data_IF_000958690322
#
_entry.id   IF_000958690322
#
_cell.length_a   1.000
_cell.length_b   1.000
_cell.length_c   1.000
_cell.angle_alpha   90.00
_cell.angle_beta   90.00
_cell.angle_gamma   90.00
#
_symmetry.space_group_name_H-M   'P 1'
#
loop_
_entity.id
_entity.type
_entity.pdbx_description
1 polymer ?
#
# COMPACT_ATOMS: atom_id res chain seq x y z
N UNK A 1 14.77 2.90 29.96
CA UNK A 1 14.56 1.61 29.24
C UNK A 1 14.43 1.32 27.61
N UNK A 2 15.69 0.75 27.30
CA UNK A 2 15.95 0.67 25.81
C UNK A 2 14.91 -0.36 25.04
N UNK A 3 14.15 0.01 24.50
CA UNK A 3 13.35 -0.61 23.65
C UNK A 3 14.18 -1.22 22.73
N UNK A 4 14.83 -2.79 22.76
CA UNK A 4 15.31 -3.83 22.20
C UNK A 4 14.75 -3.95 20.59
N UNK A 5 15.14 -3.55 19.31
CA UNK A 5 14.62 -3.50 18.48
C UNK A 5 13.70 -5.14 18.30
N UNK A 6 12.47 -5.18 17.64
CA UNK A 6 12.06 -6.32 17.57
C UNK A 6 12.41 -7.21 16.54
N UNK A 7 13.30 -8.08 16.88
CA UNK A 7 13.85 -9.32 15.98
C UNK A 7 12.76 -9.66 15.47
N UNK A 8 12.69 -9.94 14.23
CA UNK A 8 11.83 -10.99 13.54
C UNK A 8 10.95 -12.16 14.43
N UNK A 9 9.89 -12.65 14.95
CA UNK A 9 9.41 -13.68 15.64
C UNK A 9 9.75 -14.76 15.17
N UNK A 10 10.31 -16.15 16.18
CA UNK A 10 10.73 -16.87 15.54
C UNK A 10 10.06 -17.76 15.16
N UNK A 11 8.28 -17.24 14.92
CA UNK A 11 7.27 -17.99 14.47
C UNK A 11 7.40 -18.14 12.83
N UNK A 12 8.25 -17.12 11.88
CA UNK A 12 8.70 -17.37 10.65
C UNK A 12 8.92 -18.75 10.21
N UNK A 13 10.30 -19.13 11.17
CA UNK A 13 11.02 -20.35 10.99
C UNK A 13 9.32 -21.49 10.90
N UNK A 14 8.59 -21.41 11.22
CA UNK A 14 7.37 -22.68 11.07
C UNK A 14 6.45 -22.26 10.31
N UNK A 15 6.42 -21.32 9.48
CA UNK A 15 5.95 -21.65 8.17
C UNK A 15 6.10 -22.32 6.96
N UNK A 16 6.94 -23.03 7.08
CA UNK A 16 7.81 -23.84 6.52
C UNK A 16 8.83 -24.55 7.28
N UNK A 17 8.65 -25.82 7.91
CA UNK A 17 9.52 -26.14 8.46
C UNK A 17 10.65 -26.71 7.44
N UNK A 18 12.21 -25.81 7.05
CA UNK A 18 12.83 -26.19 6.00
C UNK A 18 12.23 -25.86 4.70
N UNK A 19 11.70 -24.72 4.59
CA UNK A 19 11.76 -24.65 2.84
C UNK A 19 12.31 -23.31 3.01
N UNK A 20 12.73 -22.81 1.59
CA UNK A 20 13.53 -21.98 1.38
C UNK A 20 12.79 -21.13 -0.04
N UNK A 21 12.00 -20.05 0.11
CA UNK A 21 11.62 -19.62 -0.86
C UNK A 21 11.91 -18.54 -1.74
N UNK A 22 11.97 -18.60 -2.94
CA UNK A 22 12.20 -17.52 -4.09
C UNK A 22 10.86 -17.23 -4.77
N UNK A 23 10.93 -15.77 -5.13
CA UNK A 23 9.90 -15.67 -5.93
C UNK A 23 10.48 -14.83 -7.28
N UNK A 24 10.15 -15.18 -8.49
CA UNK A 24 11.10 -14.55 -9.92
C UNK A 24 10.17 -13.98 -10.64
N UNK A 25 10.39 -13.37 -11.75
CA UNK A 25 9.35 -12.54 -12.77
C UNK A 25 9.98 -13.14 -14.17
N UNK A 26 8.98 -13.31 -15.16
CA UNK A 26 9.99 -13.78 -16.36
C UNK A 26 8.97 -13.51 -17.50
N UNK A 27 9.35 -12.89 -18.45
CA UNK A 27 8.50 -12.86 -20.13
C UNK A 27 8.49 -13.32 -21.02
N UNK A 28 9.37 -14.79 -20.82
CA UNK A 28 9.29 -15.69 -22.06
C UNK A 28 9.09 -17.17 -22.06
N UNK A 29 9.34 -17.69 -22.99
CA UNK A 29 9.81 -19.36 -23.12
C UNK A 29 10.54 -19.50 -21.98
N UNK A 30 11.67 -18.57 -22.32
CA UNK A 30 13.25 -19.20 -22.41
C UNK A 30 13.62 -19.28 -20.06
N UNK A 31 12.69 -17.98 -19.85
CA UNK A 31 12.51 -17.51 -18.27
C UNK A 31 11.71 -19.21 -17.67
N UNK A 32 10.65 -19.52 -18.49
CA UNK A 32 9.60 -20.51 -17.46
C UNK A 32 10.88 -22.06 -17.93
N UNK A 33 11.59 -21.99 -18.72
CA UNK A 33 12.94 -23.35 -18.73
C UNK A 33 13.70 -23.08 -17.66
N UNK A 34 14.07 -21.62 -17.68
CA UNK A 34 15.44 -21.46 -16.10
C UNK A 34 14.67 -21.60 -15.41
N UNK A 35 13.32 -21.30 -14.87
CA UNK A 35 12.88 -21.80 -13.64
C UNK A 35 12.40 -23.21 -13.39
N UNK A 36 12.38 -23.94 -14.13
CA UNK A 36 12.12 -25.34 -14.34
C UNK A 36 13.27 -25.98 -14.11
N UNK A 37 14.13 -25.84 -14.62
CA UNK A 37 15.80 -25.82 -14.71
C UNK A 37 16.22 -26.11 -12.74
N UNK A 38 15.84 -24.76 -12.49
CA UNK A 38 16.65 -24.13 -10.93
C UNK A 38 16.45 -24.78 -10.05
N UNK A 39 16.00 -26.39 -10.32
CA UNK A 39 15.96 -27.27 -9.02
C UNK A 39 14.95 -26.92 -7.94
N UNK A 40 14.26 -26.18 -8.09
CA UNK A 40 13.23 -25.73 -7.18
C UNK A 40 11.70 -26.21 -7.58
N UNK A 41 10.50 -26.56 -6.62
CA UNK A 41 9.22 -27.07 -6.59
C UNK A 41 8.57 -25.84 -7.14
N UNK A 42 8.11 -25.61 -8.21
CA UNK A 42 6.99 -24.10 -8.43
C UNK A 42 6.01 -24.43 -7.81
N UNK A 43 5.07 -23.51 -6.49
CA UNK A 43 4.48 -23.85 -6.07
C UNK A 43 3.15 -22.91 -6.14
N UNK A 44 3.76 -21.32 -7.19
CA UNK A 44 2.36 -21.08 -7.18
C UNK A 44 3.07 -20.10 -8.85
N UNK A 45 2.83 -20.20 -10.00
CA UNK A 45 2.95 -19.25 -10.99
C UNK A 45 2.04 -18.72 -11.68
N UNK A 46 1.98 -17.01 -11.78
CA UNK A 46 1.55 -16.31 -11.78
C UNK A 46 1.15 -15.20 -13.14
N UNK A 47 0.38 -15.64 -14.13
CA UNK A 47 0.34 -14.35 -15.78
C UNK A 47 -0.20 -13.11 -14.99
N UNK A 48 0.70 -11.96 -15.13
CA UNK A 48 0.12 -10.48 -14.78
C UNK A 48 0.01 -9.77 -16.34
N UNK A 49 -0.87 -9.86 -17.14
CA UNK A 49 -0.67 -9.62 -18.42
C UNK A 49 -0.98 -8.24 -18.70
N UNK A 50 -1.44 -7.59 -18.19
CA UNK A 50 -1.40 -5.83 -17.95
C UNK A 50 -0.53 -5.00 -17.42
N UNK A 51 0.49 -6.16 -16.95
CA UNK A 51 1.93 -5.60 -16.01
C UNK A 51 2.42 -6.08 -17.27
N UNK A 52 2.14 -6.85 -18.55
CA UNK A 52 3.47 -7.84 -19.26
C UNK A 52 4.39 -8.65 -18.44
N UNK A 53 3.96 -9.08 -16.86
CA UNK A 53 4.91 -9.94 -16.70
C UNK A 53 4.31 -11.08 -15.99
N UNK A 54 5.43 -12.74 -15.73
CA UNK A 54 4.70 -13.26 -15.32
C UNK A 54 5.75 -13.91 -14.10
N UNK A 55 4.98 -14.53 -13.08
CA UNK A 55 5.91 -14.74 -11.56
C UNK A 55 5.99 -15.88 -11.03
N UNK A 56 6.53 -16.86 -10.49
CA UNK A 56 6.69 -17.32 -9.65
C UNK A 56 6.91 -17.70 -8.17
N UNK A 57 6.59 -18.34 -7.63
CA UNK A 57 7.08 -18.71 -6.47
C UNK A 57 7.73 -20.36 -6.29
N UNK A 58 9.02 -20.45 -5.89
CA UNK A 58 9.60 -21.53 -5.80
C UNK A 58 10.11 -21.72 -4.42
N UNK A 59 10.49 -23.48 -4.26
CA UNK A 59 10.25 -23.35 -2.78
C UNK A 59 11.83 -24.80 -3.07
N UNK A 60 12.94 -24.30 -1.81
CA UNK A 60 14.00 -25.40 -1.94
C UNK A 60 14.34 -26.26 -1.13
N UNK A 61 14.34 -27.46 -0.88
CA UNK A 61 14.83 -27.91 0.36
C UNK A 61 15.63 -27.41 1.33
N UNK A 62 16.76 -26.89 0.89
CA UNK A 62 17.67 -26.09 1.82
C UNK A 62 18.04 -24.49 1.45
N UNK A 63 18.42 -23.77 2.02
CA UNK A 63 18.91 -22.22 2.17
C UNK A 63 20.10 -22.19 1.17
N UNK A 64 21.07 -23.46 1.07
CA UNK A 64 21.85 -23.06 0.20
C UNK A 64 21.56 -23.41 -0.97
N UNK A 65 20.72 -24.08 -1.60
CA UNK A 65 19.78 -24.87 -3.26
C UNK A 65 19.25 -23.26 -3.49
N UNK A 66 18.85 -22.53 -2.65
CA UNK A 66 17.33 -21.31 -2.56
C UNK A 66 18.86 -20.20 -3.18
N UNK A 67 19.69 -20.06 -2.47
CA UNK A 67 20.83 -18.99 -2.73
C UNK A 67 21.44 -19.48 -4.29
N UNK A 68 21.81 -20.85 -4.34
CA UNK A 68 22.71 -21.12 -5.57
C UNK A 68 21.75 -20.85 -6.89
N UNK A 69 19.90 -21.07 -6.60
CA UNK A 69 18.96 -20.61 -8.05
C UNK A 69 19.31 -19.27 -8.31
N UNK A 70 18.86 -18.89 -6.76
CA UNK A 70 19.16 -17.27 -7.16
C UNK A 70 20.02 -16.46 -7.92
N UNK A 71 21.02 -16.85 -7.39
CA UNK A 71 22.22 -16.52 -8.34
C UNK A 71 22.40 -17.09 -9.29
N UNK A 72 22.00 -17.96 -9.84
CA UNK A 72 22.09 -18.49 -11.54
C UNK A 72 20.63 -17.67 -12.09
N UNK A 73 20.06 -17.74 -11.82
CA UNK A 73 18.39 -17.02 -11.86
C UNK A 73 19.07 -15.67 -12.42
N UNK A 74 19.63 -14.81 -11.35
CA UNK A 74 20.48 -13.64 -11.50
C UNK A 74 21.02 -13.47 -12.99
N UNK A 75 22.06 -14.31 -12.95
CA UNK A 75 23.28 -14.44 -13.92
C UNK A 75 22.81 -14.43 -14.98
N UNK A 76 21.19 -14.87 -15.46
CA UNK A 76 20.83 -16.15 -16.74
C UNK A 76 20.98 -14.71 -18.28
N UNK A 77 20.55 -15.23 -19.26
CA UNK A 77 20.87 -13.83 -20.48
C UNK A 77 19.81 -14.13 -21.37
N UNK A 78 18.35 -13.67 -21.10
CA UNK A 78 18.49 -12.59 -20.77
C UNK A 78 17.80 -12.78 -18.83
N UNK A 79 18.42 -11.75 -17.83
CA UNK A 79 18.32 -11.97 -16.80
C UNK A 79 16.97 -11.80 -16.21
N UNK A 80 17.07 -13.11 -15.28
CA UNK A 80 15.19 -12.74 -14.65
C UNK A 80 15.50 -11.72 -13.19
N UNK A 81 14.58 -11.55 -12.77
CA UNK A 81 14.68 -10.74 -11.33
C UNK A 81 13.55 -11.71 -10.76
N UNK A 82 14.58 -12.35 -9.93
CA UNK A 82 14.37 -13.26 -8.68
C UNK A 82 14.83 -11.81 -7.41
N UNK A 83 14.03 -12.85 -6.25
CA UNK A 83 14.55 -12.57 -4.79
C UNK A 83 14.00 -13.61 -3.90
N UNK A 84 14.24 -13.42 -2.88
CA UNK A 84 13.28 -13.94 -1.42
C UNK A 84 12.39 -13.82 -0.92
N UNK A 85 11.16 -14.40 -1.21
CA UNK A 85 10.04 -13.74 -1.12
C UNK A 85 10.09 -13.56 0.30
N UNK A 86 8.99 -11.86 0.25
CA UNK A 86 8.92 -10.82 1.21
C UNK A 86 8.09 -11.15 1.29
N UNK A 87 7.92 -10.70 2.78
CA UNK A 87 6.35 -10.72 3.85
C UNK A 87 6.00 -9.23 3.93
N UNK A 88 4.87 -8.86 3.78
CA UNK A 88 4.05 -7.71 3.74
C UNK A 88 3.46 -7.52 4.72
N UNK A 89 3.55 -6.56 5.67
CA UNK A 89 2.62 -6.66 7.06
C UNK A 89 1.97 -5.07 6.98
N UNK A 90 0.43 -4.96 7.20
CA UNK A 90 -0.56 -3.89 7.37
C UNK A 90 0.44 -2.98 8.54
N UNK A 91 -0.16 -1.56 8.61
CA UNK A 91 1.37 -0.68 9.23
C UNK A 91 -0.14 0.30 10.25
N UNK A 92 -0.23 -0.50 11.44
CA UNK A 92 -1.65 0.26 12.46
C UNK A 92 -0.73 0.17 13.91
N UNK A 93 -1.16 1.14 14.65
CA UNK A 93 -1.51 1.37 15.66
C UNK A 93 -2.55 2.24 16.20
N UNK A 94 -2.53 1.80 17.85
CA UNK A 94 -3.99 2.82 18.27
C UNK A 94 -3.65 3.43 19.54
N UNK A 95 -4.46 4.67 19.59
CA UNK A 95 -5.63 4.90 20.60
C UNK A 95 -5.15 7.04 20.74
N UNK A 96 -5.84 6.98 21.10
CA UNK A 96 -5.99 8.57 21.08
C UNK A 96 -7.29 9.86 21.82
N UNK A 97 -6.89 10.93 21.13
CA UNK A 97 -7.53 12.52 22.01
C UNK A 97 -8.18 13.28 20.88
N UNK A 98 -7.96 12.82 19.70
CA UNK A 98 -8.27 14.22 18.77
C UNK A 98 -10.02 14.41 18.73
N UNK A 99 -10.29 15.31 18.13
CA UNK A 99 -11.69 15.68 17.36
C UNK A 99 -11.94 14.64 16.26
N UNK A 100 -13.30 14.13 16.03
CA UNK A 100 -13.33 12.82 15.03
C UNK A 100 -13.23 14.27 13.55
N UNK A 101 -13.24 14.78 13.22
CA UNK A 101 -13.12 15.19 11.85
C UNK A 101 -11.56 16.19 11.73
N UNK A 102 -10.76 16.06 12.47
CA UNK A 102 -9.80 16.95 12.63
C UNK A 102 -9.11 16.74 11.35
N UNK A 103 -8.79 15.78 10.86
CA UNK A 103 -8.03 15.14 9.60
C UNK A 103 -8.64 16.34 8.71
N UNK A 104 -10.28 16.54 8.12
CA UNK A 104 -10.36 17.47 7.23
C UNK A 104 -9.92 19.16 6.91
N UNK A 105 -10.10 19.81 8.46
CA UNK A 105 -9.64 20.98 8.90
C UNK A 105 -8.67 20.79 8.71
N UNK A 106 -7.29 19.94 8.96
CA UNK A 106 -6.05 20.30 8.56
C UNK A 106 -5.60 20.32 7.38
N UNK A 107 -6.55 19.41 6.43
CA UNK A 107 -6.68 19.36 4.83
C UNK A 107 -7.51 20.81 4.12
N UNK A 108 -7.76 21.21 4.75
CA UNK A 108 -8.84 22.67 4.84
C UNK A 108 -10.28 22.40 3.60
N UNK A 109 -10.92 21.25 3.63
CA UNK A 109 -11.93 21.20 3.74
C UNK A 109 -12.89 21.60 4.57
N UNK A 110 -13.48 23.06 3.42
CA UNK A 110 -14.56 23.95 3.63
C UNK A 110 -15.80 23.33 3.94
N UNK A 111 -16.46 22.53 2.75
CA UNK A 111 -16.98 22.03 2.53
C UNK A 111 -17.97 20.86 2.03
N UNK A 112 -18.25 20.23 2.11
CA UNK A 112 -19.23 18.64 1.77
C UNK A 112 -19.00 18.62 0.40
N UNK A 113 -18.83 19.45 -0.36
CA UNK A 113 -18.76 19.21 -2.27
C UNK A 113 -17.32 19.40 -2.23
N UNK A 114 -16.56 19.57 -1.48
CA UNK A 114 -14.95 18.97 -1.75
C UNK A 114 -14.52 17.68 -0.94
N UNK A 115 -15.36 17.03 -1.08
CA UNK A 115 -15.20 15.70 -0.63
C UNK A 115 -15.84 14.79 -1.80
N UNK A 116 -16.36 15.05 -2.66
CA UNK A 116 -16.86 14.87 -4.19
C UNK A 116 -15.77 14.58 -5.25
N UNK A 117 -16.03 13.34 -5.80
CA UNK A 117 -15.32 13.03 -6.91
C UNK A 117 -16.08 12.72 -8.32
N UNK A 118 -16.59 14.24 -9.35
CA UNK A 118 -17.35 14.45 -9.94
C UNK A 118 -17.31 13.29 -11.61
N UNK A 119 -16.71 12.47 -11.42
CA UNK A 119 -15.78 11.47 -12.71
C UNK A 119 -16.03 10.64 -12.49
N UNK A 120 -15.77 9.54 -13.49
CA UNK A 120 -15.40 8.11 -13.55
C UNK A 120 -13.77 7.51 -12.92
N UNK A 121 -13.39 8.27 -12.00
CA UNK A 121 -11.87 7.94 -11.73
C UNK A 121 -11.97 6.54 -10.73
N UNK A 122 -11.18 5.65 -10.97
CA UNK A 122 -11.54 4.56 -10.34
C UNK A 122 -10.07 4.76 -9.49
N UNK A 123 -10.51 4.14 -8.23
CA UNK A 123 -9.42 4.56 -7.25
C UNK A 123 -9.02 2.74 -6.47
N UNK A 124 -8.41 2.31 -6.65
CA UNK A 124 -7.94 1.33 -5.64
C UNK A 124 -7.24 1.57 -4.62
N UNK A 125 -7.50 -0.06 -3.72
CA UNK A 125 -6.29 -0.40 -2.71
C UNK A 125 -6.20 -1.56 -2.77
N UNK A 126 -5.30 -1.59 -1.76
CA UNK A 126 -4.55 -3.22 -1.29
C UNK A 126 -4.10 -3.12 0.40
N UNK A 127 -5.31 -4.26 1.08
CA UNK A 127 -5.36 -4.45 2.38
C UNK A 127 -5.74 -5.37 2.95
N UNK A 128 -6.62 -5.25 3.96
CA UNK A 128 -7.56 -6.56 4.70
C UNK A 128 -8.62 -6.23 3.60
N UNK A 129 -9.81 -7.32 3.59
CA UNK A 129 -11.05 -7.35 3.63
C UNK A 129 -11.83 -6.01 4.30
N UNK A 130 -12.60 -5.03 3.39
CA UNK A 130 -13.36 -4.77 4.54
C UNK A 130 -14.56 -5.41 4.96
N UNK A 131 -15.09 -5.45 6.17
CA UNK A 131 -16.23 -5.50 6.91
C UNK A 131 -17.74 -5.31 5.93
N UNK A 132 -17.82 -4.13 5.36
CA UNK A 132 -19.09 -4.04 4.70
C UNK A 132 -18.67 -2.82 3.68
N UNK A 133 -19.48 -3.03 2.63
CA UNK A 133 -19.66 -1.80 1.54
C UNK A 133 -20.99 -0.74 2.34
N UNK A 134 -21.50 -1.08 3.14
CA UNK A 134 -22.40 -0.60 3.87
C UNK A 134 -21.36 1.00 4.67
N UNK A 135 -22.31 2.28 4.36
CA UNK A 135 -21.58 3.60 4.24
C UNK A 135 -20.34 4.27 3.82
N UNK A 136 -20.02 3.17 3.23
CA UNK A 136 -19.53 3.49 1.64
C UNK A 136 -20.28 4.30 0.74
N UNK A 137 -19.74 5.61 0.67
CA UNK A 137 -20.83 6.94 -0.76
C UNK A 137 -19.69 6.73 -1.97
N UNK A 138 -19.86 5.51 -2.65
CA UNK A 138 -19.21 5.14 -4.07
C UNK A 138 -20.07 5.57 -4.99
N UNK A 139 -19.48 5.39 -6.36
CA UNK A 139 -20.57 5.92 -7.94
C UNK A 139 -20.63 4.00 -7.95
N UNK A 140 -19.80 3.38 -7.72
CA UNK A 140 -19.73 1.86 -8.07
C UNK A 140 -18.72 1.13 -6.95
N UNK A 141 -18.92 0.60 -6.39
CA UNK A 141 -17.95 -0.67 -5.11
C UNK A 141 -17.81 -1.85 -5.81
N UNK A 142 -16.35 -2.54 -5.72
CA UNK A 142 -16.08 -4.46 -6.15
C UNK A 142 -15.21 -3.96 -5.24
N UNK A 143 -14.88 -5.30 -4.87
CA UNK A 143 -14.30 -6.38 -4.24
C UNK A 143 -13.59 -7.16 -4.55
N UNK A 144 -12.31 -8.28 -4.00
CA UNK A 144 -11.67 -9.44 -4.65
C UNK A 144 -10.79 -9.80 -3.47
N UNK A 145 -10.29 -11.17 -3.28
CA UNK A 145 -9.82 -11.76 -2.00
C UNK A 145 -8.92 -12.25 -2.79
N UNK A 146 -7.60 -12.49 -2.79
CA UNK A 146 -6.55 -13.05 -3.51
C UNK A 146 -6.15 -14.02 -2.60
N UNK A 147 -6.19 -14.47 -1.59
CA UNK A 147 -5.99 -15.68 -0.40
C UNK A 147 -6.43 -16.43 -0.81
N UNK A 148 -6.22 -17.84 -0.21
CA UNK A 148 -7.16 -19.03 -0.96
C UNK A 148 -8.44 -19.26 0.13
N UNK A 149 -9.38 -19.61 0.03
CA UNK A 149 -11.10 -19.60 0.64
C UNK A 149 -10.74 -20.65 2.10
N UNK A 150 -9.65 -21.56 2.50
CA UNK A 150 -9.10 -22.13 3.27
C UNK A 150 -8.27 -21.01 4.44
N UNK A 151 -7.46 -20.48 3.85
CA UNK A 151 -6.91 -19.41 4.70
C UNK A 151 -7.63 -18.45 5.49
N UNK A 152 -7.42 -17.87 6.78
CA UNK A 152 -7.71 -17.61 7.86
C UNK A 152 -8.10 -15.67 7.42
N UNK A 153 -8.92 -15.21 7.32
CA UNK A 153 -8.73 -13.95 6.93
C UNK A 153 -7.90 -12.89 7.89
N UNK A 154 -7.32 -11.73 7.77
CA UNK A 154 -7.32 -10.63 8.38
C UNK A 154 -8.37 -10.03 9.51
N UNK A 155 -8.21 -9.83 10.25
CA UNK A 155 -9.32 -9.16 10.57
C UNK A 155 -9.72 -7.60 9.85
N UNK A 156 -11.06 -7.37 9.38
CA UNK A 156 -11.10 -6.02 8.63
C UNK A 156 -11.22 -4.91 8.99
N UNK A 157 -10.83 -4.77 10.19
CA UNK A 157 -10.33 -3.12 10.79
C UNK A 157 -9.57 -2.59 9.82
N UNK A 158 -8.66 -2.94 9.65
CA UNK A 158 -7.66 -2.03 9.21
C UNK A 158 -8.30 -1.49 7.38
N UNK A 159 -8.61 -2.66 6.61
CA UNK A 159 -9.17 -2.25 4.97
C UNK A 159 -10.48 -1.58 5.69
N UNK A 160 -10.97 -1.36 6.12
CA UNK A 160 -12.53 -0.74 6.92
C UNK A 160 -11.96 0.91 6.84
N UNK A 161 -11.21 0.85 7.73
CA UNK A 161 -10.62 1.75 7.99
C UNK A 161 -10.23 2.81 6.90
N UNK A 162 -9.61 2.30 6.13
CA UNK A 162 -8.82 2.84 4.82
C UNK A 162 -9.99 3.10 3.75
N UNK A 163 -10.82 2.30 3.88
CA UNK A 163 -11.92 2.53 2.75
C UNK A 163 -12.92 3.60 3.30
N UNK A 164 -13.19 3.84 5.26
CA UNK A 164 -14.00 5.14 5.14
C UNK A 164 -12.80 6.19 4.72
N UNK A 165 -12.10 6.08 5.23
CA UNK A 165 -11.13 7.68 4.32
C UNK A 165 -11.21 7.97 3.45
N UNK A 166 -11.16 7.11 2.46
CA UNK A 166 -11.60 6.79 1.03
C UNK A 166 -12.67 7.80 0.49
N UNK A 167 -14.04 6.65 1.28
CA UNK A 167 -15.19 7.17 0.60
C UNK A 167 -16.04 6.87 1.67
N UNK A 168 -16.15 7.17 2.87
CA UNK A 168 -17.12 6.67 4.05
C UNK A 168 -18.16 7.66 4.02
N UNK A 169 -19.35 7.79 4.30
CA UNK A 169 -20.24 8.57 4.37
C UNK A 169 -21.04 7.64 5.71
N UNK A 170 -21.61 8.41 7.06
CA UNK A 170 -22.50 7.99 7.99
C UNK A 170 -23.21 8.94 8.62
N UNK A 171 -24.24 8.54 8.72
CA UNK A 171 -25.28 9.65 9.62
C UNK A 171 -24.81 10.21 10.59
N UNK A 172 -23.50 10.12 11.56
CA UNK A 172 -23.07 10.80 12.46
C UNK A 172 -22.32 12.07 12.12
N UNK A 173 -22.32 11.96 10.32
CA UNK A 173 -21.68 12.99 10.19
C UNK A 173 -20.31 12.69 9.51
N UNK A 174 -19.36 11.77 9.60
CA UNK A 174 -18.46 11.15 9.22
C UNK A 174 -18.28 11.18 7.69
N UNK A 175 -16.96 12.10 6.87
CA UNK A 175 -17.28 12.44 5.38
C UNK A 175 -15.50 11.74 5.10
N UNK A 176 -15.34 10.80 4.11
CA UNK A 176 -14.31 10.19 3.22
C UNK A 176 -14.27 11.73 2.22
N UNK A 177 -12.44 11.31 1.74
CA UNK A 177 -12.39 12.59 0.97
C UNK A 177 -12.89 12.56 -0.36
N UNK A 178 -12.73 11.21 -1.05
CA UNK A 178 -13.17 10.70 -2.42
C UNK A 178 -14.71 10.17 -2.31
N UNK A 179 -15.78 10.62 -1.51
CA UNK A 179 -16.97 9.99 -2.07
C UNK A 179 -17.38 10.56 -3.50
N UNK A 180 -18.13 9.30 -4.00
CA UNK A 180 -18.56 9.20 -5.45
C UNK A 180 -17.78 8.60 -6.30
N UNK A 181 -16.34 7.78 -5.73
CA UNK A 181 -15.37 7.45 -6.59
C UNK A 181 -15.79 6.13 -7.18
N UNK A 182 -15.67 5.61 -8.19
CA UNK A 182 -15.66 4.09 -8.41
C UNK A 182 -14.19 3.33 -7.39
N UNK A 183 -14.85 2.68 -6.27
CA UNK A 183 -13.92 2.46 -5.51
C UNK A 183 -13.50 0.41 -5.90
N UNK A 184 -12.47 0.13 -5.83
CA UNK A 184 -11.89 -1.27 -6.09
C UNK A 184 -11.30 -1.79 -5.03
N UNK A 185 -11.48 -2.63 -3.69
CA UNK A 185 -10.87 -2.84 -2.96
C UNK A 185 -10.44 -4.75 -3.01
N UNK A 186 -8.69 -4.82 -2.87
CA UNK A 186 -8.31 -5.69 -3.08
C UNK A 186 -7.48 -6.34 -1.96
N UNK A 187 -8.27 -7.66 -1.06
CA UNK A 187 -7.96 -8.09 -0.05
C UNK A 187 -6.94 -9.32 0.13
N UNK A 188 -5.69 -8.94 0.66
CA UNK A 188 -4.47 -10.31 0.38
C UNK A 188 -3.90 -10.14 1.50
N UNK A 189 -4.55 -9.82 2.75
CA UNK A 189 -3.87 -10.03 4.43
C UNK A 189 -4.75 -11.04 4.55
N UNK A 190 -3.62 -11.97 5.59
CA UNK A 190 -4.41 -13.18 6.14
C UNK A 190 -3.63 -13.25 7.15
N UNK A 191 -4.35 -13.89 8.32
CA UNK A 191 -3.74 -14.62 9.81
C UNK A 191 -2.92 -15.76 9.58
N UNK A 192 -1.56 -15.15 8.91
CA UNK A 192 -0.31 -16.26 8.87
C UNK A 192 0.23 -17.23 9.98
N UNK A 193 -0.41 -16.80 11.78
CA UNK A 193 -0.06 -17.46 12.72
C UNK A 193 -1.26 -16.54 13.70
N UNK A 194 -1.46 -16.81 14.65
CA UNK A 194 -2.30 -16.36 15.76
C UNK A 194 -1.93 -14.98 16.06
N UNK A 195 -2.71 -13.96 15.81
CA UNK A 195 -2.49 -12.66 16.07
C UNK A 195 -1.66 -11.67 14.67
N UNK A 196 -1.07 -12.66 13.80
CA UNK A 196 -0.10 -11.98 12.69
C UNK A 196 -0.84 -12.22 11.26
N UNK A 197 -1.12 -11.10 11.09
CA UNK A 197 -1.53 -10.75 9.83
C UNK A 197 -0.51 -10.61 8.69
N UNK A 198 -0.17 -10.93 7.52
CA UNK A 198 0.46 -10.97 6.96
C UNK A 198 0.32 -11.42 5.49
N UNK A 199 0.64 -10.78 4.07
CA UNK A 199 0.25 -11.07 2.75
C UNK A 199 2.15 -11.40 1.99
N UNK A 200 2.29 -11.31 0.97
CA UNK A 200 3.68 -11.69 0.02
C UNK A 200 3.43 -10.78 -1.01
N UNK A 201 4.26 -10.70 -1.52
CA UNK A 201 4.53 -10.20 -3.02
C UNK A 201 4.01 -10.28 -4.01
N UNK A 202 3.61 -11.93 -4.10
CA UNK A 202 2.81 -12.40 -5.33
C UNK A 202 1.23 -12.13 -5.22
N UNK A 203 0.78 -11.90 -3.65
CA UNK A 203 -0.50 -11.81 -3.52
C UNK A 203 -0.70 -10.14 -3.95
N UNK A 204 -0.29 -9.45 -3.67
CA UNK A 204 0.28 -8.09 -3.87
C UNK A 204 0.01 -7.86 -5.70
N UNK A 205 1.30 -8.72 -5.97
CA UNK A 205 1.35 -8.54 -7.51
C UNK A 205 0.20 -8.70 -8.23
N UNK A 206 -0.56 -9.96 -7.79
CA UNK A 206 -1.97 -10.55 -8.37
C UNK A 206 -3.01 -9.35 -8.26
N UNK A 207 -3.50 -8.73 -7.09
CA UNK A 207 -3.92 -7.84 -6.71
C UNK A 207 -4.04 -6.45 -7.70
N UNK A 208 -3.08 -6.13 -7.38
CA UNK A 208 -2.35 -4.43 -8.64
C UNK A 208 -2.93 -4.82 -10.17
N UNK A 209 -2.60 -6.24 -10.65
CA UNK A 209 -3.02 -6.89 -11.70
C UNK A 209 -4.10 -6.63 -12.02
N UNK A 210 -5.04 -7.05 -10.93
CA UNK A 210 -6.78 -7.24 -11.10
C UNK A 210 -7.14 -5.77 -11.08
N UNK A 211 -6.53 -4.67 -10.21
CA UNK A 211 -6.95 -3.16 -10.20
C UNK A 211 -6.90 -2.22 -11.14
N UNK A 212 -5.29 -3.02 -12.42
CA UNK A 212 -4.98 -2.66 -13.47
C UNK A 212 -6.29 -2.66 -14.56
N UNK A 213 -6.43 -4.10 -14.40
CA UNK A 213 -7.99 -5.01 -15.22
C UNK A 213 -9.17 -3.61 -15.21
N UNK A 214 -9.30 -3.78 -13.52
CA UNK A 214 -10.39 -2.51 -13.44
C UNK A 214 -10.36 -1.00 -13.51
N UNK A 215 -9.08 -0.91 -14.62
CA UNK A 215 -8.89 0.31 -14.52
C UNK A 215 -8.67 1.45 -13.99
N UNK A 216 -7.85 1.23 -13.12
CA UNK A 216 -7.31 1.87 -11.34
C UNK A 216 -6.48 3.37 -12.50
N UNK A 217 -6.87 4.86 -11.88
CA UNK A 217 -6.17 5.96 -11.68
C UNK A 217 -5.01 5.46 -10.49
N UNK A 218 -5.17 5.42 -9.26
CA UNK A 218 -4.75 5.82 -8.65
C UNK A 218 -5.03 4.76 -7.37
N UNK A 219 -3.76 3.88 -6.92
CA UNK A 219 -3.73 2.49 -5.98
C UNK A 219 -3.51 3.35 -4.46
N UNK A 220 -3.78 2.80 -3.59
CA UNK A 220 -3.23 3.16 -1.96
C UNK A 220 -3.17 1.76 -1.56
N UNK A 221 -1.71 1.86 -0.85
CA UNK A 221 -1.24 1.12 -0.29
C UNK A 221 -0.66 1.18 0.98
N UNK A 222 -1.49 0.49 1.93
CA UNK A 222 -1.57 0.89 3.25
C UNK A 222 -0.40 -0.29 4.27
N UNK A 223 0.78 -1.01 3.21
CA UNK A 223 1.15 -1.71 3.97
C UNK A 223 2.63 -1.82 3.19
N UNK A 224 3.48 -2.24 4.07
CA UNK A 224 5.07 -2.44 4.01
C UNK A 224 5.67 -3.89 4.00
N UNK A 225 7.17 -3.84 3.54
CA UNK A 225 7.79 -4.82 3.65
C UNK A 225 9.18 -4.52 3.76
N UNK A 226 10.52 -5.60 3.69
CA UNK A 226 11.59 -4.77 3.57
C UNK A 226 11.86 -4.84 1.74
N UNK A 227 12.94 -4.43 1.36
CA UNK A 227 12.95 -4.65 -0.22
C UNK A 227 12.60 -5.75 -0.84
N UNK A 228 12.04 -6.27 -2.09
CA UNK A 228 12.05 -6.96 -3.24
C UNK A 228 11.99 -6.82 -4.33
N UNK A 229 12.41 -7.41 -4.98
CA UNK A 229 13.28 -7.17 -5.95
C UNK A 229 12.15 -7.39 -7.45
N UNK A 230 11.06 -8.58 -6.84
CA UNK A 230 10.17 -8.65 -7.74
C UNK A 230 8.45 -7.40 -7.13
N UNK A 231 8.58 -7.08 -6.17
CA UNK A 231 7.59 -6.28 -6.03
C UNK A 231 8.28 -4.92 -6.48
N UNK A 232 9.61 -4.56 -6.63
CA UNK A 232 9.94 -3.39 -7.61
C UNK A 232 9.67 -3.69 -9.11
N UNK A 233 9.57 -4.72 -9.40
CA UNK A 233 9.52 -4.81 -10.93
C UNK A 233 7.88 -4.50 -11.31
N UNK A 234 7.33 -4.82 -10.55
CA UNK A 234 5.79 -5.01 -10.60
C UNK A 234 5.30 -3.63 -10.10
N UNK A 235 6.06 -2.71 -9.31
CA UNK A 235 5.47 -0.93 -9.58
C UNK A 235 6.43 -0.75 -10.34
N UNK A 236 7.44 -0.70 -10.70
CA UNK A 236 7.94 -0.10 -11.72
C UNK A 236 7.02 0.04 -13.29
N UNK A 237 7.03 -1.21 -13.50
CA UNK A 237 5.53 -1.46 -14.84
C UNK A 237 4.12 -0.95 -14.08
N UNK A 238 3.81 -0.71 -12.84
CA UNK A 238 2.17 0.28 -12.93
C UNK A 238 2.86 1.62 -13.13
N UNK A 239 3.66 2.26 -12.49
CA UNK A 239 4.28 3.50 -12.82
C UNK A 239 4.32 4.01 -14.35
N UNK A 240 4.87 2.84 -15.20
CA UNK A 240 4.95 3.01 -17.01
C UNK A 240 4.15 2.96 -17.18
N UNK A 241 2.52 2.19 -16.69
CA UNK A 241 1.32 2.41 -16.94
C UNK A 241 0.59 3.83 -16.68
N UNK A 242 1.41 4.73 -16.03
CA UNK A 242 0.74 5.85 -15.83
C UNK A 242 -0.26 5.50 -14.46
N UNK A 243 -0.36 4.62 -13.69
CA UNK A 243 -1.30 3.75 -12.28
C UNK A 243 -0.21 5.00 -11.20
N UNK A 244 -0.92 5.79 -10.25
CA UNK A 244 -0.92 6.79 -9.60
C UNK A 244 -0.44 5.58 -8.21
N UNK A 245 0.55 5.90 -7.83
CA UNK A 245 0.70 4.52 -6.33
C UNK A 245 1.34 5.25 -5.13
N UNK A 246 0.53 5.21 -4.11
CA UNK A 246 0.36 6.10 -3.41
C UNK A 246 0.80 4.67 -1.76
N UNK A 247 1.71 5.23 -1.00
CA UNK A 247 1.99 4.09 -0.20
C UNK A 247 2.48 4.99 1.43
N UNK A 248 2.13 3.86 2.34
CA UNK A 248 2.50 4.61 3.91
C UNK A 248 4.08 4.32 3.74
N UNK A 249 4.66 5.41 4.34
CA UNK A 249 6.39 5.28 4.32
C UNK A 249 6.49 4.63 5.05
N UNK A 250 5.88 4.10 6.78
CA UNK A 250 6.41 3.11 7.47
C UNK A 250 6.17 3.79 9.42
N UNK A 251 5.81 2.52 9.89
CA UNK A 251 5.63 3.05 11.63
C UNK A 251 6.73 2.26 11.95
N UNK A 252 8.09 2.08 11.79
CA UNK A 252 9.17 1.38 12.37
C UNK A 252 9.72 2.07 13.45
N UNK A 253 10.09 3.28 13.03
CA UNK A 253 10.43 4.69 13.81
C UNK A 253 11.53 5.40 12.83
N UNK A 254 12.09 6.53 13.96
CA UNK A 254 12.83 7.52 12.81
C UNK A 254 14.17 6.57 12.63
N UNK A 255 14.87 5.56 12.71
CA UNK A 255 15.73 4.84 12.49
C UNK A 255 15.85 3.80 11.89
N UNK A 256 14.32 3.14 11.38
CA UNK A 256 14.04 2.29 10.86
C UNK A 256 14.70 1.83 9.20
N UNK A 257 14.56 0.89 8.57
CA UNK A 257 15.29 0.68 7.33
C UNK A 257 14.35 1.36 6.21
N UNK A 258 14.01 1.98 5.19
CA UNK A 258 13.10 2.04 4.04
C UNK A 258 12.00 1.30 4.34
N UNK A 259 10.77 1.33 4.08
CA UNK A 259 9.41 0.48 3.95
C UNK A 259 9.51 0.61 2.58
N UNK A 260 9.06 -0.59 1.99
CA UNK A 260 8.84 -0.45 0.39
C UNK A 260 6.86 -1.40 0.67
N UNK A 261 6.14 -1.07 -0.49
CA UNK A 261 6.90 -0.24 -1.89
C UNK A 261 6.52 1.51 -1.96
N UNK A 262 6.87 2.12 -0.30
CA UNK A 262 6.88 3.38 -0.04
C UNK A 262 8.43 3.86 -0.98
N UNK A 263 9.13 3.14 -0.48
CA UNK A 263 10.62 3.43 -1.17
C UNK A 263 10.64 3.61 -2.60
N UNK A 264 10.15 2.64 -3.30
CA UNK A 264 10.44 2.88 -4.74
C UNK A 264 10.10 3.83 -5.51
N UNK A 265 11.04 4.14 -6.02
CA UNK A 265 11.11 4.93 -7.39
C UNK A 265 9.60 5.03 -8.22
N UNK A 266 9.00 6.66 -7.93
CA UNK A 266 7.40 6.79 -8.90
C UNK A 266 6.63 6.64 -8.21
N UNK A 267 6.45 5.93 -6.33
CA UNK A 267 5.46 5.99 -5.65
C UNK A 267 5.77 6.95 -4.73
N UNK A 268 4.45 7.76 -4.39
CA UNK A 268 4.47 8.53 -3.30
C UNK A 268 3.90 7.91 -2.15
N UNK A 269 5.45 8.63 -0.98
CA UNK A 269 5.47 7.49 0.29
C UNK A 269 4.69 9.05 1.11
N UNK A 270 3.88 8.61 1.52
CA UNK A 270 3.17 9.37 3.02
C UNK A 270 3.72 9.25 4.51
N UNK A 271 4.14 10.17 4.81
CA UNK A 271 4.13 10.29 6.62
C UNK A 271 3.07 10.65 7.45
N UNK A 272 2.62 10.17 8.43
CA UNK A 272 1.66 10.58 9.84
C UNK A 272 1.76 11.86 10.32
N UNK A 273 0.89 13.12 10.38
CA UNK A 273 0.84 14.06 11.33
C UNK A 273 -0.68 14.02 12.30
N UNK A 274 -0.37 14.37 13.87
CA UNK A 274 -1.53 14.25 14.21
C UNK A 274 -2.14 16.00 13.95
N UNK A 275 -2.97 16.02 15.04
CA UNK A 275 -4.03 17.14 14.44
C UNK A 275 -3.47 19.03 15.01
N UNK A 276 -2.04 18.70 16.07
CA UNK A 276 -0.81 19.58 16.15
C UNK A 276 0.17 19.45 15.06
N UNK A 277 0.11 19.02 14.34
CA UNK A 277 1.18 19.11 12.74
C UNK A 277 2.28 18.13 13.43
N UNK A 278 2.59 17.08 14.44
CA UNK A 278 3.54 16.82 15.13
C UNK A 278 3.47 15.56 13.81
N UNK A 279 4.66 15.74 13.62
CA UNK A 279 5.19 14.10 13.11
C UNK A 279 4.97 12.85 13.97
N UNK A 280 4.29 11.71 13.75
CA UNK A 280 3.22 10.53 14.49
C UNK A 280 5.14 9.65 14.84
N UNK A 281 5.08 9.78 15.87
CA UNK A 281 6.32 9.51 16.81
C UNK A 281 7.52 7.96 16.44
N UNK A 282 6.12 7.06 15.40
CA UNK A 282 6.40 6.01 15.06
C UNK A 282 6.80 6.43 13.97
N UNK A 283 6.69 6.66 12.93
CA UNK A 283 6.84 6.92 11.62
C UNK A 283 8.20 6.91 11.20
N UNK A 284 8.75 6.10 9.93
CA UNK A 284 9.91 6.26 9.21
C UNK A 284 10.35 7.55 8.84
N UNK A 285 11.78 7.58 8.56
CA UNK A 285 12.07 8.84 8.36
C UNK A 285 12.84 8.68 7.08
N UNK A 286 13.10 9.45 6.07
CA UNK A 286 14.12 9.30 4.68
C UNK A 286 13.71 10.02 3.46
N UNK A 287 14.89 10.19 2.44
CA UNK A 287 14.43 10.95 1.45
C UNK A 287 13.24 10.64 0.25
N UNK A 288 12.74 9.07 0.75
CA UNK A 288 11.48 8.85 -0.01
C UNK A 288 10.50 8.89 0.51
N UNK A 289 10.31 9.53 1.65
CA UNK A 289 8.99 10.45 2.32
C UNK A 289 8.79 11.55 1.36
N UNK A 290 7.45 11.80 0.77
CA UNK A 290 7.22 12.79 -0.20
C UNK A 290 6.39 13.66 0.42
N UNK A 291 5.58 13.59 1.25
CA UNK A 291 4.11 14.21 1.99
C UNK A 291 4.01 13.91 3.11
N UNK A 292 3.25 14.73 3.84
CA UNK A 292 3.21 14.64 5.25
C UNK A 292 1.13 14.31 4.87
N UNK A 293 0.27 13.91 6.04
CA UNK A 293 -1.01 13.73 5.80
C UNK A 293 -1.69 13.39 6.71
N UNK A 294 -2.21 13.68 8.04
CA UNK A 294 -3.50 13.14 8.88
C UNK A 294 -3.23 12.07 8.79
N UNK A 295 -3.07 11.27 10.21
CA UNK A 295 -2.94 10.29 10.13
C UNK A 295 -2.39 9.41 11.79
N UNK A 296 -2.60 10.43 12.79
CA UNK A 296 -2.59 9.96 13.77
C UNK A 296 -3.72 10.11 14.61
N UNK A 297 -4.51 9.25 15.38
CA UNK A 297 -6.09 9.44 15.95
C UNK A 297 -7.05 10.18 15.45
N UNK A 298 -6.81 9.07 13.70
CA UNK A 298 -7.93 9.56 12.85
C UNK A 298 -9.27 8.58 13.29
N UNK A 299 -10.26 9.30 13.60
CA UNK A 299 -11.39 8.73 13.96
C UNK A 299 -12.21 7.98 12.70
N UNK A 300 -11.81 6.84 12.84
CA UNK A 300 -12.92 6.24 11.29
C UNK A 300 -14.68 5.25 12.11
N UNK A 301 -15.03 5.64 11.46
CA UNK A 301 -16.55 4.78 11.46
C UNK A 301 -16.90 2.98 11.18
N UNK A 302 -17.03 2.48 12.41
CA UNK A 302 -17.25 1.21 12.36
C UNK A 302 -18.77 0.62 12.06
N UNK A 303 -19.16 0.30 10.55
CA UNK A 303 -20.72 0.39 10.28
C UNK A 303 -21.02 1.21 9.66
N UNK A 304 -22.50 1.43 9.93
CA UNK A 304 -22.96 2.78 9.74
C UNK A 304 -23.69 3.37 11.01
N UNK A 305 -23.87 2.39 12.10
CA UNK A 305 -24.30 3.04 13.37
C UNK A 305 -23.58 4.13 13.77
N UNK A 306 -22.93 5.11 13.25
CA UNK A 306 -22.24 6.04 13.90
C UNK A 306 -21.07 5.61 15.34
N UNK A 307 -20.98 4.36 15.60
CA UNK A 307 -19.87 3.94 16.32
C UNK A 307 -18.46 4.13 15.41
N UNK A 308 -17.45 4.20 16.13
CA UNK A 308 -15.88 4.30 15.39
C UNK A 308 -14.76 4.00 16.55
N UNK A 309 -13.84 3.45 15.86
CA UNK A 309 -12.80 3.98 17.07
C UNK A 309 -11.51 5.09 16.06
N UNK A 310 -10.42 5.00 16.94
CA UNK A 310 -9.26 5.85 16.25
C UNK A 310 -8.18 5.41 16.26
N UNK A 311 -7.61 5.71 14.97
CA UNK A 311 -6.94 4.70 14.72
C UNK A 311 -5.71 5.54 14.23
N UNK A 312 -4.26 4.78 14.23
CA UNK A 312 -2.59 6.01 13.80
C UNK A 312 -2.10 5.12 13.20
N UNK A 313 -1.01 5.15 11.93
CA UNK A 313 -0.53 5.31 11.15
C UNK A 313 -0.03 5.69 10.21
N UNK A 314 0.93 5.68 9.54
CA UNK A 314 0.97 6.38 8.16
C UNK A 314 0.02 5.35 7.11
N UNK A 315 -0.34 3.98 7.28
CA UNK A 315 -1.74 3.78 6.93
C UNK A 315 -2.64 4.28 7.03
N UNK A 316 -2.85 5.70 7.93
CA UNK A 316 -4.06 6.59 7.27
C UNK A 316 -4.15 7.77 6.96
N UNK A 317 -2.45 7.93 6.65
CA UNK A 317 -2.40 9.40 6.23
C UNK A 317 -2.27 8.73 4.60
N UNK A 318 -2.03 7.79 4.34
CA UNK A 318 -1.89 7.74 2.88
C UNK A 318 -3.29 7.41 1.90
N UNK A 319 -4.44 7.25 2.60
CA UNK A 319 -5.42 7.43 2.08
C UNK A 319 -6.06 9.00 1.48
N UNK A 320 -6.03 9.33 2.86
CA UNK A 320 -6.18 10.90 2.41
C UNK A 320 -5.48 11.54 0.86
N UNK A 321 -4.22 11.41 1.01
CA UNK A 321 -3.45 11.79 -0.17
C UNK A 321 -4.10 10.97 -1.72
N UNK A 322 -3.87 9.61 -1.48
CA UNK A 322 -4.92 8.84 -2.61
C UNK A 322 -6.36 9.55 -2.99
N UNK A 323 -6.86 10.01 -2.23
CA UNK A 323 -8.02 10.33 -2.41
C UNK A 323 -8.29 11.58 -2.97
N UNK A 324 -7.37 12.59 -2.50
CA UNK A 324 -6.99 14.00 -3.54
C UNK A 324 -6.44 13.67 -4.40
N UNK A 325 -5.71 13.11 -5.04
CA UNK A 325 -4.89 12.54 -5.75
C UNK A 325 -5.97 11.94 -7.01
N UNK A 326 -7.54 11.35 -6.49
CA UNK A 326 -8.48 10.94 -7.05
C UNK A 326 -9.32 12.26 -7.26
N UNK A 327 -9.32 13.41 -6.55
CA UNK A 327 -10.22 14.40 -6.98
C UNK A 327 -9.31 15.19 -8.00
N UNK A 328 -8.06 15.17 -8.06
CA UNK A 328 -7.71 16.54 -8.67
C UNK A 328 -7.71 15.74 -10.36
N UNK A 329 -7.31 14.36 -10.30
CA UNK A 329 -7.45 13.73 -11.80
C UNK A 329 -8.80 13.46 -12.11
N UNK A 330 -9.92 14.01 -11.75
CA UNK A 330 -11.45 14.28 -11.81
C UNK A 330 -11.80 15.15 -12.18
N UNK A 331 -10.95 16.28 -12.14
CA UNK A 331 -11.30 17.76 -12.36
C UNK A 331 -10.43 18.44 -13.54
N UNK A 332 -9.02 17.51 -13.15
CA UNK A 332 -7.99 18.06 -14.12
C UNK A 332 -7.35 16.63 -14.65
N UNK A 333 -7.95 15.84 -15.83
CA UNK A 333 -6.81 14.68 -16.17
C UNK A 333 -5.76 15.03 -16.43
N UNK A 334 -4.71 14.07 -16.06
CA UNK A 334 -3.20 14.49 -16.48
C UNK A 334 -3.17 12.89 -17.28
N UNK A 335 -2.65 13.13 -18.72
CA UNK A 335 -2.28 12.20 -19.47
C UNK A 335 -1.48 11.03 -18.86
N UNK A 336 -1.92 9.37 -19.13
CA UNK A 336 -1.30 8.41 -18.32
C UNK A 336 -0.17 8.59 -19.42
N UNK A 337 0.93 7.93 -18.42
CA UNK A 337 2.42 7.49 -18.89
C UNK A 337 3.38 7.92 -17.54
N UNK A 338 4.62 7.06 -18.34
CA UNK A 338 5.71 6.81 -17.00
C UNK A 338 5.72 8.26 -15.90
N UNK A 339 5.60 9.89 -16.92
CA UNK A 339 5.75 10.78 -15.72
C UNK A 339 4.18 11.04 -15.10
N UNK A 340 3.00 10.31 -15.36
CA UNK A 340 1.78 10.88 -14.32
C UNK A 340 2.31 10.62 -12.82
N UNK A 341 2.78 10.40 -12.46
CA UNK A 341 3.30 10.12 -10.97
C UNK A 341 4.13 11.42 -10.60
N UNK A 342 5.06 12.00 -11.33
CA UNK A 342 6.34 12.56 -10.79
C UNK A 342 5.27 14.00 -11.45
N UNK A 343 3.93 14.22 -12.14
CA UNK A 343 3.50 15.18 -12.35
C UNK A 343 2.42 15.37 -11.37
N UNK A 344 2.20 14.76 -11.31
CA UNK A 344 1.18 14.35 -9.78
C UNK A 344 1.70 15.03 -8.21
N UNK A 345 2.76 14.46 -8.24
CA UNK A 345 3.40 14.11 -7.27
C UNK A 345 4.11 16.21 -6.66
N UNK A 346 4.36 16.60 -8.19
CA UNK A 346 5.10 18.26 -8.28
C UNK A 346 4.00 19.23 -7.90
N UNK A 347 2.31 18.95 -8.56
CA UNK A 347 1.49 19.80 -8.32
C UNK A 347 1.20 19.68 -6.37
N UNK A 348 1.00 18.25 -6.17
CA UNK A 348 0.77 18.42 -4.68
C UNK A 348 1.54 19.48 -3.79
N UNK A 349 2.97 18.89 -3.83
CA UNK A 349 4.08 19.87 -3.18
C UNK A 349 3.71 21.04 -3.08
N UNK A 350 3.62 21.84 -4.86
CA UNK A 350 3.16 22.91 -4.95
C UNK A 350 1.97 23.55 -3.63
N UNK A 351 1.20 23.06 -3.44
CA UNK A 351 0.27 23.34 -2.95
C UNK A 351 0.45 22.74 -1.16
N UNK A 352 1.63 22.03 -1.20
CA UNK A 352 1.41 21.84 0.58
C UNK A 352 1.78 22.76 1.32
N UNK A 353 1.50 22.55 2.79
CA UNK A 353 2.03 23.52 3.77
C UNK A 353 3.30 22.88 4.09
N UNK A 354 4.73 23.97 4.26
CA UNK A 354 6.11 23.29 4.65
C UNK A 354 5.93 23.20 6.21
N UNK A 355 6.23 22.01 6.08
CA UNK A 355 6.72 20.99 7.58
C UNK A 355 8.07 21.39 7.81
N UNK A 356 8.90 21.58 9.10
CA UNK A 356 9.98 21.15 10.03
C UNK A 356 10.99 22.64 9.09
N UNK A 357 12.47 22.34 9.48
CA UNK A 357 13.19 23.28 9.57
C UNK A 357 13.48 23.54 8.04
N UNK A 358 13.34 22.41 6.98
CA UNK A 358 13.70 22.51 5.72
C UNK A 358 12.06 22.00 4.56
N UNK A 359 11.75 21.90 3.60
CA UNK A 359 11.08 21.45 2.63
C UNK A 359 12.00 21.50 1.46
N UNK A 360 11.99 20.21 1.06
CA UNK A 360 11.56 19.19 0.77
C UNK A 360 12.41 18.11 2.65
N UNK A 361 11.74 17.44 3.53
CA UNK A 361 12.49 17.35 4.85
C UNK A 361 12.54 15.46 4.50
N UNK A 362 13.39 14.84 5.50
CA UNK A 362 13.51 13.56 5.20
C UNK A 362 11.91 13.26 6.27
N UNK A 363 11.33 13.98 7.16
CA UNK A 363 10.20 13.76 8.11
C UNK A 363 8.83 13.94 7.05
N UNK A 364 9.12 14.91 6.29
CA UNK A 364 7.29 15.17 6.13
C UNK A 364 7.36 15.51 4.70
N UNK A 365 8.39 14.67 3.72
CA UNK A 365 8.31 15.79 2.36
C UNK A 365 7.95 16.75 2.24
N UNK A 366 7.49 17.15 0.87
CA UNK A 366 7.36 18.83 0.83
C UNK A 366 6.42 19.66 1.76
N UNK A 367 5.78 18.73 2.87
CA UNK A 367 4.59 19.02 3.84
C UNK A 367 3.85 18.56 4.07
N UNK A 368 2.73 18.89 4.82
CA UNK A 368 1.21 18.72 5.01
C UNK A 368 0.75 19.16 3.69
N UNK A 369 0.49 18.07 3.01
CA UNK A 369 -0.92 17.78 1.66
C UNK A 369 -2.21 18.87 2.26
N UNK A 370 -2.44 20.05 1.37
CA UNK A 370 -3.87 20.49 1.32
C UNK A 370 -4.54 20.56 0.20
N UNK A 371 -5.73 20.78 0.03
CA UNK A 371 -7.04 20.24 -0.85
C UNK A 371 -6.64 22.07 -1.98
#
# INVERSE_FOLDING_TARGET
MADTPRQIPPVFRNLSRGKWWLAGHFLSKHGRALLANSGGTVLNQVNLPNLGLSTAALVFPTQEQADAALLALQAARPPITADKHAIVYPMQTGSSSAGKQYALELLKVQTPAQTRVQSAVVLGFIDTEIASADGLATASFKSKRFFADTDKPAPTDHGSGVAAILAGKNDAGFQGLAQGVNLRAAGVMREVAPGINATNTLLVAQALEWLISENVQVVNLSLGSAADAVLAAVVSKANALGIVLVAAAGNGGSTAAPSYPAAYPGVIAVTAVDAGKQLYARANRGPYVALAAPGVDVWVPVGTTGKGKYMSGTSFAAPFVAAAIAQKLAANPVAKGPQTSSTVIKNLCAAALPLGATSPSPEFGCGLMQL
#
